data_IF_613410820979
#
_entry.id   IF_613410820979
#
_cell.length_a   1.000
_cell.length_b   1.000
_cell.length_c   1.000
_cell.angle_alpha   90.00
_cell.angle_beta   90.00
_cell.angle_gamma   90.00
#
_symmetry.space_group_name_H-M   'P 1'
#
loop_
_entity.id
_entity.type
_entity.pdbx_description
1 polymer ?
#
# COMPACT_ATOMS: atom_id res chain seq x y z
N UNK A 1 33.81 -81.11 20.74
CA UNK A 1 34.06 -79.46 20.41
C UNK A 1 32.69 -78.55 19.74
N UNK A 2 31.22 -79.19 20.26
CA UNK A 2 30.24 -78.32 19.68
C UNK A 2 29.49 -77.56 20.45
N UNK A 3 29.40 -77.59 21.68
CA UNK A 3 28.98 -76.23 22.59
C UNK A 3 29.30 -74.51 23.01
N UNK A 4 30.99 -74.82 22.34
CA UNK A 4 31.06 -73.17 22.51
C UNK A 4 31.09 -72.57 21.06
N UNK A 5 30.70 -72.69 20.15
CA UNK A 5 30.71 -72.22 18.82
C UNK A 5 29.13 -72.01 18.52
N UNK A 6 27.82 -73.12 19.37
CA UNK A 6 26.44 -72.59 19.64
C UNK A 6 26.45 -71.34 20.71
N UNK A 7 27.19 -71.14 21.43
CA UNK A 7 27.55 -70.39 22.65
C UNK A 7 27.70 -68.62 21.47
N UNK A 8 28.95 -68.60 21.01
CA UNK A 8 29.30 -68.52 19.89
C UNK A 8 28.55 -67.22 18.77
N UNK A 9 27.92 -68.36 18.08
CA UNK A 9 26.72 -68.11 17.31
C UNK A 9 25.64 -67.62 18.10
N UNK A 10 25.15 -67.50 19.13
CA UNK A 10 23.92 -67.05 19.44
C UNK A 10 24.43 -65.39 20.32
N UNK A 11 25.36 -65.30 20.89
CA UNK A 11 25.90 -63.31 20.92
C UNK A 11 25.83 -62.93 19.51
N UNK A 12 26.59 -63.65 18.62
CA UNK A 12 26.53 -62.75 17.24
C UNK A 12 25.31 -62.18 16.91
N UNK A 13 24.51 -63.23 16.94
CA UNK A 13 22.86 -63.04 16.48
C UNK A 13 22.25 -62.00 17.21
N UNK A 14 22.46 -61.69 18.50
CA UNK A 14 21.64 -61.18 19.74
C UNK A 14 22.44 -60.04 19.34
N UNK A 15 23.73 -59.51 19.08
CA UNK A 15 24.18 -58.46 18.77
C UNK A 15 23.45 -57.32 17.45
N UNK A 16 23.46 -58.33 16.43
CA UNK A 16 23.28 -58.04 15.12
C UNK A 16 21.75 -57.52 15.35
N UNK A 17 20.97 -57.79 16.00
CA UNK A 17 19.39 -57.97 16.33
C UNK A 17 19.47 -56.50 17.39
N UNK A 18 20.29 -56.54 17.88
CA UNK A 18 20.42 -55.29 18.74
C UNK A 18 20.83 -53.95 17.96
N UNK A 19 21.86 -54.36 17.32
CA UNK A 19 21.62 -53.14 16.41
C UNK A 19 21.49 -53.09 15.30
N UNK A 20 20.40 -53.58 14.63
CA UNK A 20 18.90 -53.68 14.09
C UNK A 20 17.85 -52.60 14.64
N UNK A 21 17.76 -53.19 16.01
CA UNK A 21 17.44 -52.25 17.02
C UNK A 21 17.69 -50.87 17.10
N UNK A 22 18.56 -50.42 17.81
CA UNK A 22 19.29 -49.07 17.27
C UNK A 22 18.96 -48.57 16.18
N UNK A 23 19.91 -49.26 15.05
CA UNK A 23 19.25 -48.67 13.45
C UNK A 23 17.96 -48.49 12.96
N UNK A 24 16.73 -48.79 13.50
CA UNK A 24 15.36 -48.59 13.77
C UNK A 24 14.57 -47.78 14.47
N UNK A 25 15.25 -47.27 15.61
CA UNK A 25 14.70 -46.13 16.32
C UNK A 25 15.87 -44.70 16.19
N UNK A 26 16.39 -45.19 15.49
CA UNK A 26 17.49 -43.58 15.03
C UNK A 26 17.12 -43.07 13.81
N UNK A 27 16.41 -44.21 12.76
CA UNK A 27 15.63 -44.28 11.64
C UNK A 27 14.28 -43.51 11.79
N UNK A 28 13.60 -43.21 13.08
CA UNK A 28 12.22 -43.21 13.63
C UNK A 28 12.28 -41.97 14.13
N UNK A 29 13.84 -41.92 15.11
CA UNK A 29 13.81 -40.62 15.50
C UNK A 29 13.78 -39.16 14.23
N UNK A 30 14.92 -39.46 13.46
CA UNK A 30 15.19 -38.97 12.45
C UNK A 30 13.66 -38.75 11.42
N UNK A 31 12.76 -39.81 11.39
CA UNK A 31 11.21 -39.30 10.85
C UNK A 31 10.73 -38.25 11.68
N UNK A 32 10.87 -38.60 12.86
CA UNK A 32 9.97 -37.54 13.73
C UNK A 32 10.47 -36.16 13.89
N UNK A 33 11.53 -35.55 14.24
CA UNK A 33 12.70 -34.83 13.39
C UNK A 33 12.21 -34.23 11.91
N UNK A 34 11.88 -34.85 11.51
CA UNK A 34 11.48 -33.94 9.91
C UNK A 34 10.52 -33.71 9.93
N UNK A 35 9.03 -34.75 10.80
CA UNK A 35 7.87 -34.17 10.55
C UNK A 35 7.53 -32.66 11.70
N UNK A 36 8.12 -33.00 12.57
CA UNK A 36 8.06 -31.57 13.52
C UNK A 36 8.97 -30.31 12.97
N UNK A 37 9.76 -30.39 11.67
CA UNK A 37 10.64 -29.28 11.44
C UNK A 37 9.96 -28.98 10.15
N UNK A 38 9.12 -29.84 9.86
CA UNK A 38 8.31 -29.72 8.43
C UNK A 38 7.27 -29.04 9.44
N UNK A 39 6.09 -29.16 10.72
CA UNK A 39 5.28 -28.51 11.00
C UNK A 39 5.26 -27.21 11.80
N UNK A 40 6.50 -26.76 12.06
CA UNK A 40 7.15 -25.55 12.60
C UNK A 40 7.63 -24.60 11.47
N UNK A 41 7.71 -25.11 10.20
CA UNK A 41 8.07 -24.46 9.29
C UNK A 41 6.33 -24.28 8.49
N UNK A 42 5.60 -25.15 8.97
CA UNK A 42 3.86 -24.75 8.03
C UNK A 42 3.07 -23.61 9.14
N UNK A 43 3.65 -23.74 10.46
CA UNK A 43 3.38 -22.62 11.57
C UNK A 43 3.95 -21.46 11.42
N UNK A 44 4.92 -21.69 11.08
CA UNK A 44 6.19 -20.17 10.94
C UNK A 44 5.22 -19.41 9.68
N UNK A 45 4.88 -20.27 8.70
CA UNK A 45 4.12 -19.67 7.03
C UNK A 45 2.32 -19.02 7.99
N UNK A 46 1.87 -19.79 8.20
CA UNK A 46 1.07 -19.53 8.88
C UNK A 46 0.74 -18.13 10.00
N UNK A 47 2.05 -18.23 10.48
CA UNK A 47 1.94 -16.66 11.59
C UNK A 47 2.55 -15.84 10.77
N UNK A 48 3.02 -16.16 9.74
CA UNK A 48 3.67 -14.94 8.84
C UNK A 48 2.39 -14.63 7.95
N UNK A 49 1.37 -15.24 7.51
CA UNK A 49 0.40 -14.87 6.67
C UNK A 49 -0.76 -14.44 7.47
N UNK A 50 -0.79 -14.66 8.63
CA UNK A 50 -1.31 -13.36 9.60
C UNK A 50 -0.82 -12.38 10.14
N UNK A 51 0.49 -12.13 10.30
CA UNK A 51 0.66 -10.76 10.20
C UNK A 51 0.41 -10.33 8.85
N UNK A 52 0.77 -10.65 7.93
CA UNK A 52 0.48 -10.42 6.76
C UNK A 52 -0.70 -10.47 6.09
N UNK A 53 -2.38 -10.70 6.69
CA UNK A 53 -3.08 -10.55 6.62
C UNK A 53 -3.26 -9.58 8.04
N UNK A 54 -2.71 -8.89 8.48
CA UNK A 54 -2.91 -7.85 9.65
C UNK A 54 -2.33 -6.57 8.90
N UNK A 55 -1.15 -6.60 7.95
CA UNK A 55 -0.30 -5.24 7.39
C UNK A 55 -1.32 -4.58 6.54
N UNK A 56 -2.25 -5.27 5.84
CA UNK A 56 -3.18 -4.46 5.25
C UNK A 56 -4.06 -3.38 5.96
N UNK A 57 -3.47 -2.03 6.69
CA UNK A 57 -3.96 -1.62 7.32
C UNK A 57 -5.68 -0.78 6.56
N UNK A 58 -6.96 -0.71 7.20
CA UNK A 58 -7.77 0.04 6.31
C UNK A 58 -8.06 0.90 8.04
N UNK A 59 -7.56 2.68 7.48
CA UNK A 59 -7.61 4.08 7.95
C UNK A 59 -9.16 4.54 7.16
N UNK A 60 -10.63 4.50 8.54
CA UNK A 60 -11.59 5.43 7.78
C UNK A 60 -11.09 7.15 8.26
N UNK A 61 -11.36 8.39 7.41
CA UNK A 61 -11.17 9.36 7.60
C UNK A 61 -12.77 9.70 7.90
N UNK A 62 -12.85 10.69 8.59
CA UNK A 62 -14.14 10.93 8.84
C UNK A 62 -14.19 12.67 8.18
N UNK A 63 -14.92 13.23 6.91
CA UNK A 63 -14.75 14.02 6.53
C UNK A 63 -15.85 15.47 6.78
N UNK A 64 -17.02 14.86 7.64
CA UNK A 64 -18.13 15.69 8.07
C UNK A 64 -19.27 16.66 7.03
N UNK A 65 -19.10 15.78 5.99
CA UNK A 65 -20.02 15.94 4.87
C UNK A 65 -19.46 15.22 3.63
N UNK A 66 -20.64 15.24 2.70
CA UNK A 66 -20.43 15.03 1.52
C UNK A 66 -19.41 15.67 0.34
N UNK A 67 -19.03 15.17 -0.15
CA UNK A 67 -17.57 15.93 -1.11
C UNK A 67 -17.79 15.56 -2.38
N UNK A 68 -17.73 16.57 -2.54
CA UNK A 68 -17.46 16.94 -4.66
C UNK A 68 -15.90 16.15 -4.93
N UNK A 69 -16.00 15.92 -6.40
CA UNK A 69 -14.59 15.42 -6.71
C UNK A 69 -13.60 16.54 -6.36
N UNK A 70 -13.83 17.81 -6.87
CA UNK A 70 -12.73 19.03 -5.78
C UNK A 70 -12.20 18.77 -4.18
N UNK A 71 -13.35 18.33 -3.75
CA UNK A 71 -12.75 18.36 -2.24
C UNK A 71 -12.31 17.20 -2.09
N UNK A 72 -12.69 15.67 -2.59
CA UNK A 72 -11.72 14.80 -2.87
C UNK A 72 -9.93 14.87 -3.26
N UNK A 73 -9.92 15.84 -4.33
CA UNK A 73 -8.63 16.10 -4.51
C UNK A 73 -7.78 17.35 -3.75
N UNK A 74 -8.63 18.14 -3.06
CA UNK A 74 -8.08 18.65 -2.27
C UNK A 74 -7.43 17.67 -0.99
N UNK A 75 -8.57 16.62 -0.81
CA UNK A 75 -7.88 15.87 0.50
C UNK A 75 -6.83 15.11 0.51
N UNK A 76 -6.95 14.54 -1.27
CA UNK A 76 -5.72 13.48 -2.01
C UNK A 76 -4.49 14.43 -1.73
N UNK A 77 -4.42 15.67 -2.43
CA UNK A 77 -3.22 16.67 -1.79
C UNK A 77 -3.03 16.81 -0.11
N UNK A 78 -3.72 16.60 0.50
CA UNK A 78 -3.43 16.62 1.99
C UNK A 78 -2.79 15.33 2.60
N UNK A 79 -3.68 14.22 1.97
CA UNK A 79 -3.26 12.71 2.41
C UNK A 79 -1.54 12.26 1.51
N UNK A 80 -1.28 13.36 0.35
CA UNK A 80 0.45 13.31 -0.62
C UNK A 80 0.89 13.95 0.32
N UNK A 81 0.74 15.41 1.07
CA UNK A 81 1.42 15.68 1.89
C UNK A 81 1.76 15.07 3.22
N UNK A 82 0.73 14.64 3.71
CA UNK A 82 1.16 13.44 5.38
C UNK A 82 2.19 12.48 5.02
N UNK A 83 1.61 11.70 4.06
CA UNK A 83 2.31 10.92 3.58
C UNK A 83 4.19 11.21 2.81
N UNK A 84 4.53 12.16 2.44
CA UNK A 84 5.40 12.81 2.04
C UNK A 84 6.69 12.94 3.33
N UNK A 85 5.53 13.92 4.19
CA UNK A 85 6.56 14.12 5.59
C UNK A 85 6.41 12.87 6.61
N UNK A 86 5.61 11.68 6.47
CA UNK A 86 5.85 10.24 6.72
C UNK A 86 7.21 9.49 6.48
N UNK A 87 7.30 9.76 4.84
CA UNK A 87 8.56 9.15 4.47
C UNK A 87 9.26 9.88 4.67
N UNK A 88 9.68 10.99 5.11
CA UNK A 88 10.62 11.88 5.20
C UNK A 88 11.42 12.23 3.77
N UNK A 89 10.23 12.18 2.72
CA UNK A 89 10.86 13.27 1.46
C UNK A 89 10.51 14.54 2.13
N UNK A 90 9.37 15.20 2.72
CA UNK A 90 9.50 16.45 3.05
C UNK A 90 10.02 16.82 4.84
N UNK A 91 10.79 18.01 4.91
CA UNK A 91 11.53 17.88 6.55
C UNK A 91 10.20 18.59 7.34
N UNK A 92 9.23 19.04 7.12
CA UNK A 92 8.24 20.03 7.36
C UNK A 92 7.08 20.46 6.51
N UNK A 93 5.51 20.18 7.27
CA UNK A 93 4.77 20.78 6.48
C UNK A 93 5.01 21.96 5.06
N UNK A 94 4.19 21.76 4.27
CA UNK A 94 4.63 22.83 3.38
C UNK A 94 4.39 24.24 3.39
N UNK A 95 2.96 24.41 4.66
CA UNK A 95 2.61 25.65 5.06
C UNK A 95 4.04 26.33 6.13
N UNK A 96 5.00 25.47 6.21
CA UNK A 96 6.16 26.31 6.86
C UNK A 96 7.37 26.11 6.18
N UNK A 97 7.22 25.57 4.83
CA UNK A 97 8.41 25.94 4.06
C UNK A 97 9.04 27.68 3.53
N UNK A 98 9.50 27.87 3.76
CA UNK A 98 10.31 29.22 3.45
C UNK A 98 9.84 29.98 2.10
N UNK A 99 9.59 30.99 1.82
CA UNK A 99 9.50 31.10 0.02
C UNK A 99 10.34 31.20 -0.74
N UNK A 100 11.97 31.37 0.00
CA UNK A 100 13.10 30.43 -0.38
C UNK A 100 13.59 29.68 0.42
N UNK A 101 13.37 28.37 -0.68
CA UNK A 101 13.45 26.90 -0.48
C UNK A 101 15.05 26.55 -0.18
N UNK A 102 15.47 25.96 0.31
CA UNK A 102 16.74 25.40 0.11
C UNK A 102 16.90 24.24 -1.35
N UNK A 103 18.20 24.45 -2.18
CA UNK A 103 18.68 23.95 -3.03
C UNK A 103 17.86 22.31 -2.79
N UNK A 104 18.41 21.89 -2.18
CA UNK A 104 18.13 20.64 -1.99
C UNK A 104 16.42 20.08 -2.16
N UNK A 105 15.59 21.02 -1.66
CA UNK A 105 13.99 20.43 -1.34
C UNK A 105 13.47 21.07 -2.49
N UNK A 106 14.01 22.40 -3.62
CA UNK A 106 13.25 22.89 -4.99
C UNK A 106 13.17 21.21 -5.59
N UNK A 107 13.75 20.73 -5.59
CA UNK A 107 13.44 19.32 -6.97
C UNK A 107 12.13 18.59 -6.34
N UNK A 108 12.05 18.52 -5.08
CA UNK A 108 10.84 17.87 -4.06
C UNK A 108 9.70 18.81 -4.70
N UNK A 109 9.80 20.22 -4.35
CA UNK A 109 9.24 21.36 -4.73
C UNK A 109 8.32 20.91 -6.09
N UNK A 110 9.43 21.05 -6.81
CA UNK A 110 8.68 20.90 -8.20
C UNK A 110 8.61 19.51 -8.55
N UNK A 111 8.60 18.21 -8.01
CA UNK A 111 7.88 17.01 -8.40
C UNK A 111 5.97 17.18 -7.57
N UNK A 112 6.15 17.74 -6.89
CA UNK A 112 5.08 17.86 -5.73
C UNK A 112 3.90 19.07 -6.67
N UNK A 113 4.53 19.96 -7.36
CA UNK A 113 4.05 20.54 -8.01
C UNK A 113 2.97 20.17 -9.45
N UNK A 114 4.18 19.23 -10.56
CA UNK A 114 3.73 18.62 -11.21
C UNK A 114 3.04 17.64 -11.43
N UNK A 115 3.01 17.17 -10.37
CA UNK A 115 2.09 15.29 -9.38
C UNK A 115 0.97 16.18 -9.45
N UNK A 116 0.58 17.73 -9.11
CA UNK A 116 -0.61 18.35 -8.67
C UNK A 116 -1.66 18.65 -9.84
N UNK A 117 -0.78 19.28 -10.80
CA UNK A 117 -0.93 19.62 -12.21
C UNK A 117 -1.77 18.87 -12.68
N UNK A 118 -1.64 17.70 -13.25
CA UNK A 118 -1.91 16.18 -13.70
C UNK A 118 -2.41 15.52 -12.84
N UNK A 119 -2.62 16.01 -11.88
CA UNK A 119 -4.07 15.45 -11.05
C UNK A 119 -5.35 16.23 -11.20
N UNK A 120 -4.78 17.59 -11.19
CA UNK A 120 -5.90 18.76 -11.53
C UNK A 120 -6.41 18.43 -12.53
N UNK A 121 -5.43 18.27 -13.89
CA UNK A 121 -5.80 18.04 -15.19
C UNK A 121 -6.93 16.99 -15.16
N UNK A 122 -6.20 16.04 -14.25
CA UNK A 122 -7.42 14.95 -15.17
C UNK A 122 -9.33 14.76 -13.97
N UNK A 123 -8.81 15.66 -12.92
CA UNK A 123 -10.28 15.50 -11.97
C UNK A 123 -10.83 16.87 -12.04
N UNK A 124 -10.47 17.80 -12.92
CA UNK A 124 -11.51 18.83 -13.44
C UNK A 124 -11.86 18.56 -14.81
N UNK A 125 -11.23 17.26 -15.47
CA UNK A 125 -11.87 17.01 -16.71
C UNK A 125 -13.12 16.48 -16.72
N UNK A 126 -13.12 16.33 -18.21
CA UNK A 126 -14.85 15.38 -18.08
C UNK A 126 -14.76 14.19 -17.98
N UNK A 127 -13.38 13.61 -17.89
CA UNK A 127 -13.23 12.45 -17.74
C UNK A 127 -13.09 11.82 -16.04
N UNK A 128 -13.40 12.98 -15.20
CA UNK A 128 -13.28 12.34 -13.98
C UNK A 128 -13.97 11.34 -13.16
N UNK A 129 -15.15 11.32 -13.90
CA UNK A 129 -16.36 10.10 -14.23
C UNK A 129 -15.66 8.96 -14.18
N UNK A 130 -14.34 8.55 -14.72
CA UNK A 130 -13.46 7.40 -14.85
C UNK A 130 -12.57 6.97 -14.03
N UNK A 131 -12.76 7.92 -12.74
CA UNK A 131 -11.84 7.70 -11.74
C UNK A 131 -12.47 6.97 -11.01
N UNK A 132 -11.59 6.12 -10.34
CA UNK A 132 -12.25 4.87 -9.33
C UNK A 132 -11.42 4.82 -7.78
N UNK A 133 -9.87 4.87 -8.23
CA UNK A 133 -8.71 4.96 -6.98
C UNK A 133 -7.67 5.65 -7.21
N UNK A 134 -7.07 6.23 -6.42
CA UNK A 134 -5.57 7.01 -6.16
C UNK A 134 -5.11 6.03 -5.65
N UNK A 135 -4.12 5.50 -6.02
CA UNK A 135 -2.98 4.93 -5.13
C UNK A 135 -1.60 5.58 -5.09
N UNK A 136 -0.76 6.03 -3.79
CA UNK A 136 0.01 6.69 -3.88
C UNK A 136 1.08 5.93 -3.11
N UNK A 137 2.44 5.64 -4.06
CA UNK A 137 3.08 4.73 -3.64
C UNK A 137 4.39 5.53 -3.48
N UNK A 138 5.40 4.58 -2.45
CA UNK A 138 6.91 4.63 -1.95
C UNK A 138 7.69 4.00 -2.06
N UNK A 139 9.13 3.91 -3.12
CA UNK A 139 9.95 2.99 -3.30
C UNK A 139 10.65 3.51 -4.28
N UNK A 140 11.68 2.70 -4.22
CA UNK A 140 13.20 2.82 -5.33
C UNK A 140 12.77 3.20 -6.83
N UNK A 141 11.42 2.70 -7.39
CA UNK A 141 11.10 2.29 -8.54
C UNK A 141 9.72 2.44 -8.48
N UNK A 142 9.16 2.07 -9.45
CA UNK A 142 7.82 1.67 -10.17
C UNK A 142 7.38 0.41 -9.86
N UNK A 143 8.67 -0.54 -10.18
CA UNK A 143 8.66 -1.75 -10.37
C UNK A 143 8.45 -2.31 -9.05
N UNK A 144 9.43 -1.25 -7.62
CA UNK A 144 9.44 -2.03 -6.74
C UNK A 144 9.43 -0.59 -5.27
N UNK A 145 7.52 -1.09 -5.27
CA UNK A 145 7.50 -0.07 -4.16
C UNK A 145 7.15 -0.89 -3.49
N UNK A 146 7.68 -0.02 -2.13
CA UNK A 146 7.99 -0.74 -0.67
C UNK A 146 6.71 -0.51 0.20
N UNK A 147 5.89 1.17 -0.25
CA UNK A 147 4.32 0.66 0.72
C UNK A 147 3.96 1.41 -0.23
N UNK A 148 2.30 1.26 -0.14
CA UNK A 148 0.98 1.27 -1.17
C UNK A 148 0.23 2.27 -0.28
N UNK A 149 -0.56 3.20 -0.66
CA UNK A 149 -1.85 4.13 -0.28
C UNK A 149 -3.07 4.45 -0.99
N UNK A 150 -3.56 3.14 -1.32
CA UNK A 150 -5.03 3.32 -1.51
C UNK A 150 -6.14 4.00 -1.15
N UNK A 151 -6.83 4.99 -1.62
CA UNK A 151 -7.72 6.15 -2.08
C UNK A 151 -8.57 6.33 -3.25
N UNK A 152 -9.87 5.16 -2.29
CA UNK A 152 -10.82 5.12 -3.17
C UNK A 152 -11.36 6.40 -3.46
N UNK A 153 -11.77 6.63 -4.50
CA UNK A 153 -12.83 8.03 -5.52
C UNK A 153 -13.87 8.06 -5.22
N UNK A 154 -15.09 8.12 -4.64
CA UNK A 154 -16.48 8.44 -4.19
C UNK A 154 -16.66 10.08 -5.05
N UNK A 155 -17.46 10.12 -6.26
CA UNK A 155 -18.22 10.93 -6.51
C UNK A 155 -19.35 11.41 -6.06
N UNK A 156 -19.62 12.29 -5.63
CA UNK A 156 -21.03 12.57 -5.29
C UNK A 156 -21.85 12.46 -6.29
N UNK A 157 -22.97 11.42 -6.63
CA UNK A 157 -24.02 11.49 -7.63
C UNK A 157 -25.58 12.56 -6.83
N UNK A 158 -25.00 14.27 -6.87
CA UNK A 158 -26.47 14.96 -6.70
C UNK A 158 -27.01 15.07 -7.88
N UNK A 159 -27.92 14.96 -8.34
CA UNK A 159 -29.01 15.18 -9.33
C UNK A 159 -28.57 16.60 -10.40
N UNK A 160 -27.84 17.67 -9.99
CA UNK A 160 -27.29 18.72 -10.88
C UNK A 160 -26.27 18.75 -11.30
N UNK A 161 -25.72 16.87 -10.90
CA UNK A 161 -24.15 17.21 -11.34
C UNK A 161 -24.14 16.35 -12.97
N UNK A 162 -23.22 17.39 -13.49
CA UNK A 162 -23.36 16.71 -15.17
C UNK A 162 -22.16 16.39 -15.35
N UNK A 163 -21.53 16.15 -16.76
CA UNK A 163 -20.34 16.21 -16.80
C UNK A 163 -19.12 17.18 -17.24
N UNK A 164 -19.79 18.30 -17.37
CA UNK A 164 -19.21 19.99 -17.22
C UNK A 164 -19.41 20.31 -15.68
N UNK A 165 -20.57 20.19 -15.02
CA UNK A 165 -20.56 20.78 -13.72
C UNK A 165 -20.71 20.18 -12.81
N UNK A 166 -20.44 20.36 -11.53
CA UNK A 166 -20.26 19.83 -10.15
C UNK A 166 -21.85 20.49 -9.14
N UNK A 167 -22.46 19.71 -8.93
CA UNK A 167 -23.83 19.69 -8.48
C UNK A 167 -23.71 20.97 -7.20
N UNK A 168 -24.09 21.11 -5.92
CA UNK A 168 -24.99 21.31 -4.61
C UNK A 168 -23.64 21.35 -4.00
N UNK A 169 -23.28 20.01 -3.44
CA UNK A 169 -22.05 19.87 -2.45
C UNK A 169 -20.58 20.26 -2.92
N UNK A 170 -20.83 20.97 -4.54
CA UNK A 170 -19.71 21.35 -4.65
C UNK A 170 -18.90 22.51 -4.24
N UNK A 171 -17.70 22.30 -3.23
CA UNK A 171 -16.78 23.84 -2.66
C UNK A 171 -15.69 22.80 -2.21
N UNK A 172 -14.53 24.14 -1.87
CA UNK A 172 -13.47 23.91 -1.04
C UNK A 172 -13.82 23.43 -0.12
N UNK A 173 -12.54 22.28 0.23
CA UNK A 173 -12.61 22.43 1.80
C UNK A 173 -12.27 23.25 2.94
N UNK A 174 -13.21 23.74 3.99
CA UNK A 174 -13.26 24.87 4.69
C UNK A 174 -11.77 24.36 5.94
N UNK A 175 -11.28 25.42 6.38
CA UNK A 175 -9.58 24.98 6.99
C UNK A 175 -10.15 24.14 8.35
N UNK A 176 -11.58 24.20 8.85
CA UNK A 176 -12.09 23.12 9.64
C UNK A 176 -11.81 22.19 9.48
N UNK A 177 -12.24 21.59 8.20
CA UNK A 177 -12.48 20.02 7.70
C UNK A 177 -10.67 19.99 7.26
N UNK A 178 -10.19 20.40 7.06
CA UNK A 178 -8.19 20.57 6.40
C UNK A 178 -7.57 20.13 7.48
N UNK A 179 -8.03 20.79 8.84
CA UNK A 179 -7.20 20.77 10.16
C UNK A 179 -7.73 18.90 10.72
N UNK A 180 -9.22 18.64 10.30
CA UNK A 180 -9.86 17.67 10.92
C UNK A 180 -8.97 16.49 10.28
N UNK A 181 -8.91 16.67 8.66
CA UNK A 181 -8.81 15.98 8.19
C UNK A 181 -6.92 15.66 8.21
N UNK A 182 -6.21 16.47 8.64
CA UNK A 182 -4.54 16.64 8.70
C UNK A 182 -4.61 15.44 10.22
N UNK A 183 -5.39 16.28 11.16
CA UNK A 183 -5.20 15.04 12.41
C UNK A 183 -5.62 13.99 12.22
N UNK A 184 -6.77 13.45 11.44
CA UNK A 184 -6.62 12.12 11.64
C UNK A 184 -5.27 11.66 10.61
N UNK A 185 -5.02 11.99 9.30
CA UNK A 185 -3.61 11.50 8.49
C UNK A 185 -2.31 11.83 9.51
N UNK A 186 -2.17 12.55 9.75
CA UNK A 186 -0.93 13.05 11.68
C UNK A 186 -1.07 11.53 12.29
N UNK A 187 -2.57 11.14 12.70
CA UNK A 187 -2.90 9.94 13.81
C UNK A 187 -2.40 8.80 13.15
N UNK A 188 -2.55 8.66 12.00
CA UNK A 188 -2.54 7.05 11.01
C UNK A 188 -0.94 7.26 10.52
N UNK A 189 -0.76 8.18 10.20
CA UNK A 189 1.07 8.41 9.55
C UNK A 189 1.49 9.22 10.26
N UNK A 190 1.79 9.10 11.25
CA UNK A 190 3.10 9.70 12.10
C UNK A 190 4.19 9.90 11.07
N UNK A 191 4.89 11.71 11.24
CA UNK A 191 6.27 11.57 10.28
C UNK A 191 7.17 11.11 11.07
N UNK A 192 7.99 10.13 10.51
CA UNK A 192 9.01 8.75 10.36
C UNK A 192 10.32 10.01 10.07
N UNK A 193 11.76 9.55 10.86
CA UNK A 193 12.89 10.30 10.25
C UNK A 193 13.24 9.63 9.06
N UNK A 194 14.12 10.30 8.11
CA UNK A 194 14.07 9.96 6.67
C UNK A 194 15.15 8.67 7.01
N UNK A 195 14.59 7.54 7.02
CA UNK A 195 15.16 6.51 7.02
C UNK A 195 16.21 5.74 5.99
N UNK A 196 15.52 5.89 4.92
CA UNK A 196 16.09 5.49 3.35
C UNK A 196 16.42 6.77 2.12
N UNK A 197 17.11 6.75 2.02
CA UNK A 197 18.11 7.22 0.97
C UNK A 197 17.28 6.36 -0.59
N UNK A 198 17.41 7.75 -1.53
CA UNK A 198 16.79 6.97 -2.84
C UNK A 198 15.12 6.89 -3.07
N UNK A 199 14.59 6.90 -2.02
CA UNK A 199 13.00 6.59 -2.01
C UNK A 199 12.32 7.80 -2.45
N UNK A 200 11.55 7.61 -3.71
CA UNK A 200 10.64 8.14 -4.42
C UNK A 200 9.30 7.67 -4.30
N UNK A 201 8.32 9.04 -4.67
CA UNK A 201 6.91 9.14 -4.46
C UNK A 201 6.42 8.72 -5.96
N UNK A 202 5.33 7.86 -6.13
CA UNK A 202 4.65 7.71 -7.20
C UNK A 202 3.25 7.82 -6.89
N UNK A 203 2.52 8.39 -8.09
CA UNK A 203 1.15 7.98 -8.00
C UNK A 203 0.40 7.54 -8.89
N UNK A 204 -0.92 6.26 -8.42
CA UNK A 204 -0.95 5.69 -9.81
C UNK A 204 -2.98 5.91 -9.93
N UNK A 205 -3.09 6.06 -10.79
CA UNK A 205 -5.02 6.31 -11.08
C UNK A 205 -5.27 4.73 -11.49
N UNK A 206 -6.17 4.31 -11.19
CA UNK A 206 -7.70 3.38 -11.52
C UNK A 206 -8.33 4.27 -12.17
N UNK A 207 -8.92 3.51 -13.01
CA UNK A 207 -10.10 4.14 -13.78
C UNK A 207 -10.13 3.50 -15.38
N UNK A 208 -10.89 3.88 -15.96
CA UNK A 208 -10.84 3.75 -17.59
C UNK A 208 -9.70 4.06 -18.58
N UNK A 209 -9.86 3.37 -19.21
CA UNK A 209 -8.48 3.61 -19.78
C UNK A 209 -8.86 5.15 -21.03
N UNK A 210 -10.00 6.32 -21.12
CA UNK A 210 -9.75 7.56 -21.71
C UNK A 210 -9.04 8.53 -20.69
N UNK A 211 -8.97 7.51 -19.46
CA UNK A 211 -7.82 8.65 -18.85
C UNK A 211 -6.41 9.11 -19.11
N UNK A 212 -5.54 8.21 -19.82
CA UNK A 212 -4.22 7.76 -20.65
C UNK A 212 -4.41 9.19 -21.18
N UNK A 213 -2.87 9.91 -21.42
CA UNK A 213 -2.68 11.13 -22.08
C UNK A 213 -0.81 10.78 -22.13
N UNK A 214 -0.35 12.16 -22.34
CA UNK A 214 0.92 12.22 -22.55
C UNK A 214 1.65 12.33 -20.75
N UNK A 215 1.05 12.71 -19.75
CA UNK A 215 1.64 12.43 -18.65
C UNK A 215 1.01 11.64 -17.92
N UNK A 216 0.00 10.44 -18.46
CA UNK A 216 -0.54 9.72 -17.93
C UNK A 216 -0.62 8.06 -18.55
N UNK A 217 0.49 7.53 -18.39
CA UNK A 217 0.33 6.03 -18.86
C UNK A 217 0.22 4.89 -18.36
N UNK A 218 -0.16 3.91 -19.16
CA UNK A 218 -0.86 2.23 -18.23
C UNK A 218 0.08 1.49 -17.98
N UNK A 219 -0.32 0.78 -16.81
CA UNK A 219 0.85 0.10 -15.77
C UNK A 219 0.30 -0.77 -15.28
N UNK A 220 1.12 -2.22 -15.56
CA UNK A 220 0.81 -3.41 -15.00
C UNK A 220 1.40 -3.47 -13.68
N UNK A 221 1.08 -2.38 -12.74
CA UNK A 221 1.72 -2.50 -11.78
C UNK A 221 0.85 -3.64 -10.91
N UNK A 222 1.70 -4.13 -10.05
CA UNK A 222 1.30 -5.48 -8.87
C UNK A 222 1.67 -4.68 -7.61
N UNK A 223 0.35 -4.00 -6.83
CA UNK A 223 0.65 -3.93 -5.37
C UNK A 223 -0.06 -4.95 -4.76
N UNK A 224 1.83 -5.27 -3.99
CA UNK A 224 1.54 -6.53 -2.55
C UNK A 224 0.23 -5.76 -1.54
N UNK A 225 -0.35 -7.06 -1.41
CA UNK A 225 -1.63 -6.35 -0.10
C UNK A 225 -0.78 -6.57 0.86
N UNK A 226 0.75 -7.25 1.38
CA UNK A 226 1.49 -7.62 2.69
C UNK A 226 1.57 -5.84 2.84
N UNK A 227 1.71 -4.84 1.84
CA UNK A 227 2.39 -3.28 2.46
C UNK A 227 1.90 -2.75 1.51
N UNK A 228 0.16 -2.65 1.84
CA UNK A 228 -0.48 -1.88 1.28
C UNK A 228 -1.83 -1.17 2.58
N UNK A 229 -1.89 -0.12 3.21
CA UNK A 229 -2.74 0.58 3.70
C UNK A 229 -3.54 0.96 2.57
N UNK A 230 -5.29 0.69 3.19
CA UNK A 230 -6.26 1.40 2.29
C UNK A 230 -6.61 2.80 3.25
N UNK A 231 -6.62 3.75 2.44
CA UNK A 231 -7.34 4.72 3.16
C UNK A 231 -8.21 5.60 2.41
N UNK A 232 -9.46 5.33 3.58
CA UNK A 232 -11.09 5.38 2.92
C UNK A 232 -11.57 6.96 3.94
N UNK A 233 -12.24 7.49 3.07
CA UNK A 233 -12.72 8.35 3.57
C UNK A 233 -14.65 8.51 3.63
N UNK A 234 -14.88 8.67 4.92
CA UNK A 234 -16.04 8.43 5.32
C UNK A 234 -16.84 9.81 5.09
N UNK A 235 -17.66 9.69 4.04
CA UNK A 235 -18.58 11.11 3.38
C UNK A 235 -20.17 10.80 4.11
N UNK A 236 -20.07 12.04 5.02
CA UNK A 236 -21.63 11.86 5.80
C UNK A 236 -22.67 12.46 5.02
N UNK A 237 -24.09 12.15 4.21
CA UNK A 237 -25.75 12.68 3.92
C UNK A 237 -25.21 12.56 2.21
N UNK A 238 -24.66 11.85 2.04
CA UNK A 238 -24.72 11.00 0.16
C UNK A 238 -24.75 10.06 0.25
N UNK A 239 -26.53 9.39 -1.23
CA UNK A 239 -25.91 8.42 -1.82
C UNK A 239 -24.77 8.05 -1.82
N UNK A 240 -23.90 7.37 -1.92
CA UNK A 240 -22.69 7.25 -2.82
C UNK A 240 -23.33 5.75 -3.41
N UNK A 241 -23.84 5.84 -4.80
CA UNK A 241 -23.11 4.77 -5.64
C UNK A 241 -22.18 4.49 -5.75
N UNK A 242 -21.37 3.62 -5.31
CA UNK A 242 -20.18 2.04 -5.37
C UNK A 242 -21.67 1.86 -6.77
N UNK A 243 -20.90 2.19 -8.01
CA UNK A 243 -21.85 1.21 -9.27
C UNK A 243 -20.63 0.13 -8.94
N UNK A 244 -21.72 -0.56 -8.93
CA UNK A 244 -21.14 -2.50 -9.55
C UNK A 244 -21.18 -2.68 -11.09
N UNK A 245 -19.87 -2.02 -11.35
CA UNK A 245 -19.85 -2.09 -12.62
C UNK A 245 -18.64 -3.40 -12.82
N UNK A 246 -18.43 -4.14 -13.42
CA UNK A 246 -17.39 -5.22 -13.84
C UNK A 246 -15.63 -4.66 -13.65
N UNK A 247 -15.45 -5.35 -12.32
CA UNK A 247 -13.91 -5.18 -12.14
C UNK A 247 -13.16 -4.93 -13.41
N UNK A 248 -13.54 -5.95 -14.23
CA UNK A 248 -12.63 -5.96 -15.54
C UNK A 248 -12.33 -5.05 -16.21
N UNK A 249 -13.31 -3.90 -16.00
CA UNK A 249 -12.96 -3.03 -17.32
C UNK A 249 -11.69 -1.43 -16.79
N UNK A 250 -11.78 -1.80 -15.46
CA UNK A 250 -10.86 -0.53 -14.74
C UNK A 250 -9.51 -1.22 -14.94
N UNK A 251 -7.98 0.06 -15.26
CA UNK A 251 -6.29 -0.29 -15.37
C UNK A 251 -6.47 0.36 -13.95
N UNK A 252 -4.79 0.24 -13.68
CA UNK A 252 -3.88 0.95 -13.26
C UNK A 252 -3.06 2.22 -14.48
N UNK A 253 -3.12 3.14 -14.22
CA UNK A 253 -2.14 4.37 -14.96
C UNK A 253 -1.02 5.13 -14.20
N UNK A 254 0.22 4.60 -14.74
CA UNK A 254 0.78 5.73 -13.81
C UNK A 254 0.93 6.86 -14.11
N UNK A 255 0.64 7.93 -13.07
CA UNK A 255 1.10 9.65 -13.30
C UNK A 255 2.82 9.41 -13.60
N UNK A 256 3.18 10.04 -14.77
CA UNK A 256 4.54 10.02 -15.09
C UNK A 256 5.86 10.90 -14.40
N UNK A 257 5.27 11.98 -13.68
CA UNK A 257 5.97 12.89 -12.89
C UNK A 257 6.09 11.86 -11.41
N UNK A 258 7.15 12.09 -11.15
CA UNK A 258 7.39 11.56 -9.44
C UNK A 258 8.14 12.78 -8.68
N UNK A 259 7.60 12.01 -6.94
CA UNK A 259 8.27 12.98 -6.35
C UNK A 259 9.95 12.65 -5.77
N UNK A 260 11.07 13.19 -5.55
CA UNK A 260 12.32 12.71 -5.17
C UNK A 260 12.21 13.70 -3.80
N UNK A 261 12.75 12.95 -2.97
CA UNK A 261 14.04 13.48 -2.17
C UNK A 261 14.78 14.10 -2.51
N UNK A 262 15.13 15.76 -1.66
CA UNK A 262 15.86 16.53 -2.30
C UNK A 262 17.23 15.97 -1.48
N UNK A 263 18.68 16.19 -2.43
CA UNK A 263 19.78 16.06 -1.91
C UNK A 263 20.02 17.14 -0.81
N UNK A 264 20.32 16.96 0.34
CA UNK A 264 20.80 18.49 1.20
C UNK A 264 22.30 18.31 0.95
#
# INVERSE_FOLDING_TARGET
>A
ENEQDKAKSKSVKRDVEEERKKRRRTLEAERERKRESHDNRKKLREMEEFIKAMSCASHRMHTGRCLCIHSSLQLLDLAMQSLLLNHGLLPCPLSLVPSSPPAGLVKTLDGIEKVREVLRGVFRSKYRRSIREVAICVGPNPHRIIHTYKMPVTICNAEDSHDENCGSPCGSLSDVEKRRINRQLFLAFPPEEARHSGQRMFVFIRGYDELVREDIEESDVFFHDDKCSLVEFDHEGCSTQLSETTERAYRWMRVVPFIVHGKV
#
